data_IF_150586442147
#
_entry.id   IF_150586442147
#
_cell.length_a   1.000
_cell.length_b   1.000
_cell.length_c   1.000
_cell.angle_alpha   90.00
_cell.angle_beta   90.00
_cell.angle_gamma   90.00
#
_symmetry.space_group_name_H-M   'P 1'
#
loop_
_entity.id
_entity.type
_entity.pdbx_description
1 polymer ?
#
# COMPACT_ATOMS: atom_id res chain seq x y z
N UNK A 1 57.37 3.60 -75.21
CA UNK A 1 56.62 3.04 -74.40
C UNK A 1 56.88 4.01 -73.55
N UNK A 2 55.84 4.14 -72.78
CA UNK A 2 55.39 5.27 -71.74
C UNK A 2 54.46 3.90 -70.94
N UNK A 3 54.10 4.31 -69.89
CA UNK A 3 53.53 2.81 -68.72
C UNK A 3 52.45 4.02 -68.59
N UNK A 4 51.43 3.18 -68.60
CA UNK A 4 49.88 3.37 -68.49
C UNK A 4 49.85 3.66 -66.98
N UNK A 5 49.05 4.27 -66.72
CA UNK A 5 48.59 4.40 -64.94
C UNK A 5 46.98 4.78 -64.87
N UNK A 6 46.81 3.75 -64.74
CA UNK A 6 45.23 4.26 -64.23
C UNK A 6 44.90 4.11 -62.87
N UNK A 7 44.10 5.62 -63.07
CA UNK A 7 43.48 6.23 -61.46
C UNK A 7 42.64 5.03 -60.23
N UNK A 8 43.39 4.60 -59.19
CA UNK A 8 42.38 4.44 -58.37
C UNK A 8 41.44 5.24 -57.79
N UNK A 9 39.72 5.05 -58.38
CA UNK A 9 39.21 5.85 -57.68
C UNK A 9 38.78 5.50 -56.24
N UNK A 10 38.66 6.42 -54.71
CA UNK A 10 38.59 5.79 -53.68
C UNK A 10 37.52 5.41 -53.44
N UNK A 11 36.93 4.15 -53.14
CA UNK A 11 35.41 3.91 -52.76
C UNK A 11 35.46 4.30 -51.16
N UNK A 12 34.64 5.62 -50.91
CA UNK A 12 34.74 5.78 -49.81
C UNK A 12 33.03 5.79 -49.58
N UNK A 13 33.13 3.91 -48.72
CA UNK A 13 31.96 4.03 -48.24
C UNK A 13 31.39 5.01 -47.25
N UNK A 14 30.31 4.96 -47.60
CA UNK A 14 29.73 5.71 -46.18
C UNK A 14 28.95 5.21 -45.39
N UNK A 15 29.08 4.70 -44.05
CA UNK A 15 28.72 4.23 -43.25
C UNK A 15 27.99 5.14 -42.73
N UNK A 16 26.55 5.40 -43.12
CA UNK A 16 25.89 5.86 -42.44
C UNK A 16 25.13 5.58 -41.02
N UNK A 17 25.57 5.47 -39.91
CA UNK A 17 24.88 5.38 -38.74
C UNK A 17 23.91 5.89 -38.68
N UNK A 18 22.86 5.35 -39.10
CA UNK A 18 21.16 5.44 -38.95
C UNK A 18 21.27 4.82 -37.29
N UNK A 19 21.15 5.97 -36.17
CA UNK A 19 21.18 5.82 -34.84
C UNK A 19 19.32 5.83 -35.14
N UNK A 20 18.64 5.14 -34.64
CA UNK A 20 17.11 5.14 -34.96
C UNK A 20 16.73 5.63 -33.49
N UNK A 21 16.67 6.44 -33.11
CA UNK A 21 16.14 7.68 -31.95
C UNK A 21 14.89 6.86 -31.66
N UNK A 22 15.32 5.64 -31.27
CA UNK A 22 13.41 5.09 -30.31
C UNK A 22 13.33 5.71 -29.37
N UNK A 23 12.18 6.64 -29.63
CA UNK A 23 11.70 7.47 -28.38
C UNK A 23 10.90 6.83 -27.71
N UNK A 24 11.43 6.74 -26.43
CA UNK A 24 10.68 5.74 -25.46
C UNK A 24 9.02 6.14 -25.34
N UNK A 25 8.34 5.60 -25.40
CA UNK A 25 6.88 5.94 -25.15
C UNK A 25 6.44 6.38 -24.07
N UNK A 26 6.73 5.93 -22.90
CA UNK A 26 5.90 5.83 -21.55
C UNK A 26 7.17 7.36 -20.69
N UNK A 27 6.39 8.04 -20.10
CA UNK A 27 7.19 8.72 -19.23
C UNK A 27 8.04 8.68 -18.33
N UNK A 28 9.39 9.36 -18.25
CA UNK A 28 10.83 9.17 -17.35
C UNK A 28 10.30 8.78 -16.20
N UNK A 29 9.65 9.25 -15.59
CA UNK A 29 8.81 9.88 -14.19
C UNK A 29 8.61 7.96 -14.01
N UNK A 30 7.77 7.32 -14.68
CA UNK A 30 6.49 6.69 -14.42
C UNK A 30 8.12 5.09 -14.81
N UNK A 31 8.81 5.17 -15.74
CA UNK A 31 10.04 4.80 -15.71
C UNK A 31 10.39 4.50 -14.82
N UNK A 32 11.33 5.05 -14.12
CA UNK A 32 12.09 5.61 -12.43
C UNK A 32 11.25 4.74 -11.57
N UNK A 33 9.62 5.05 -11.56
CA UNK A 33 8.66 4.60 -10.19
C UNK A 33 8.59 2.76 -10.60
N UNK A 34 8.45 2.13 -11.99
CA UNK A 34 8.37 0.85 -12.18
C UNK A 34 9.74 0.58 -11.92
N UNK A 35 10.75 1.16 -12.28
CA UNK A 35 12.28 0.47 -12.41
C UNK A 35 12.58 0.56 -10.58
N UNK A 36 12.35 1.51 -9.68
CA UNK A 36 12.08 1.57 -8.56
C UNK A 36 11.33 0.02 -7.74
N UNK A 37 10.14 0.15 -7.84
CA UNK A 37 9.21 -1.38 -7.93
C UNK A 37 9.82 -2.56 -8.51
N UNK A 38 10.47 -2.52 -9.54
CA UNK A 38 11.17 -4.12 -9.76
C UNK A 38 11.93 -4.01 -8.85
N UNK A 39 13.11 -3.43 -8.54
CA UNK A 39 13.92 -3.58 -7.29
C UNK A 39 13.88 -4.19 -6.32
N UNK A 40 12.95 -3.47 -5.89
CA UNK A 40 12.28 -3.42 -4.20
C UNK A 40 11.24 -4.74 -4.31
N UNK A 41 10.98 -5.42 -5.02
CA UNK A 41 10.20 -6.54 -5.33
C UNK A 41 10.90 -7.53 -5.68
N UNK A 42 12.49 -7.38 -5.16
CA UNK A 42 13.54 -8.33 -5.59
C UNK A 42 14.17 -8.75 -7.38
N UNK A 43 13.73 -7.86 -8.36
CA UNK A 43 13.25 -8.08 -9.35
C UNK A 43 13.05 -9.49 -9.97
N UNK A 44 12.03 -9.49 -9.40
CA UNK A 44 11.14 -11.18 -9.90
C UNK A 44 11.16 -11.39 -11.37
N UNK A 45 11.92 -12.42 -11.69
CA UNK A 45 11.50 -13.30 -13.35
C UNK A 45 10.39 -13.46 -13.60
N UNK A 46 9.48 -13.62 -12.59
CA UNK A 46 7.82 -14.08 -13.09
C UNK A 46 7.35 -12.04 -13.69
N UNK A 47 7.75 -11.02 -13.47
CA UNK A 47 7.44 -9.79 -14.85
C UNK A 47 8.17 -9.82 -15.68
N UNK A 48 7.32 -10.26 -16.91
CA UNK A 48 7.85 -10.55 -18.14
C UNK A 48 8.43 -8.89 -18.65
N UNK A 49 9.11 -8.52 -19.06
CA UNK A 49 9.58 -7.05 -19.66
C UNK A 49 10.41 -6.23 -18.55
N UNK A 50 9.66 -6.10 -17.56
CA UNK A 50 10.11 -5.52 -16.42
C UNK A 50 11.52 -5.04 -16.25
N UNK A 51 12.38 -4.58 -16.12
CA UNK A 51 13.59 -4.04 -15.84
C UNK A 51 14.12 -3.59 -14.86
N UNK A 52 15.04 -3.17 -14.18
CA UNK A 52 16.20 -2.45 -13.38
C UNK A 52 16.54 -1.37 -13.20
N UNK A 53 16.77 -1.28 -14.73
CA UNK A 53 17.12 0.32 -15.21
C UNK A 53 16.38 0.55 -16.67
N UNK A 54 15.86 1.66 -16.96
CA UNK A 54 15.37 2.11 -18.35
C UNK A 54 14.12 1.56 -18.84
N UNK A 55 14.11 1.31 -20.02
CA UNK A 55 12.83 0.48 -20.77
C UNK A 55 11.65 1.08 -21.26
N UNK A 56 10.99 0.74 -22.06
CA UNK A 56 9.72 1.32 -22.11
C UNK A 56 8.40 0.66 -21.75
N UNK A 57 7.45 0.61 -20.44
CA UNK A 57 6.95 0.56 -19.94
C UNK A 57 5.10 0.43 -20.85
N UNK A 58 4.99 0.83 -21.56
CA UNK A 58 4.14 1.45 -22.83
C UNK A 58 3.88 0.87 -24.02
N UNK A 59 5.41 0.99 -24.25
CA UNK A 59 5.89 0.40 -25.45
C UNK A 59 6.17 -1.29 -25.94
N UNK A 60 7.02 -1.47 -24.62
CA UNK A 60 7.38 -3.21 -24.67
C UNK A 60 6.46 -3.71 -23.93
N UNK A 61 5.05 -3.52 -23.75
CA UNK A 61 4.13 -3.95 -23.09
C UNK A 61 4.36 -4.65 -21.75
N UNK A 62 5.08 -4.05 -20.59
CA UNK A 62 5.71 -4.67 -19.79
C UNK A 62 4.55 -5.93 -18.82
N UNK A 63 4.51 -7.17 -18.49
CA UNK A 63 3.32 -7.24 -17.89
C UNK A 63 2.59 -6.88 -16.90
N UNK A 64 1.40 -6.94 -16.99
CA UNK A 64 0.68 -6.74 -15.86
C UNK A 64 0.57 -4.61 -15.99
N UNK A 65 1.28 -3.78 -16.88
CA UNK A 65 1.41 -2.63 -17.20
C UNK A 65 0.33 -2.17 -17.84
N UNK A 66 -0.73 -1.36 -18.03
CA UNK A 66 -1.42 -0.39 -18.87
C UNK A 66 -1.55 1.18 -18.79
N UNK A 67 -1.23 1.22 -19.94
CA UNK A 67 -0.65 3.00 -20.44
C UNK A 67 -1.84 3.31 -21.35
N UNK A 68 -2.40 5.15 -20.93
CA UNK A 68 -3.01 6.09 -21.78
C UNK A 68 -1.95 6.96 -22.18
N UNK A 69 -1.49 6.76 -23.57
CA UNK A 69 -0.66 7.53 -24.05
C UNK A 69 0.75 7.11 -23.58
N UNK A 70 1.42 8.61 -23.23
CA UNK A 70 2.57 8.55 -22.07
C UNK A 70 2.54 7.46 -20.63
N UNK A 71 1.53 7.54 -20.08
CA UNK A 71 1.30 7.18 -18.87
C UNK A 71 0.73 6.01 -18.28
N UNK A 72 1.41 5.83 -17.48
CA UNK A 72 0.94 4.22 -16.76
C UNK A 72 -0.34 4.48 -16.19
N UNK A 73 -1.25 3.98 -16.02
CA UNK A 73 -2.30 3.68 -15.23
C UNK A 73 -3.19 3.05 -14.71
N UNK A 74 -2.76 1.79 -14.85
CA UNK A 74 -3.00 0.62 -13.91
C UNK A 74 -1.83 -0.59 -14.19
N UNK A 75 -1.48 -0.96 -12.78
CA UNK A 75 -0.58 -2.06 -12.73
C UNK A 75 -1.22 -2.76 -12.04
N UNK A 76 -1.45 -4.26 -12.53
CA UNK A 76 -2.08 -5.20 -12.50
C UNK A 76 -0.69 -6.44 -11.98
N UNK A 77 -0.48 -6.86 -10.82
CA UNK A 77 0.56 -8.02 -10.79
C UNK A 77 0.05 -9.23 -9.70
N UNK A 78 -1.06 -8.96 -9.39
CA UNK A 78 -1.25 -10.04 -8.78
C UNK A 78 -1.40 -11.33 -8.58
N UNK A 79 -1.20 -12.22 -7.46
CA UNK A 79 -1.20 -13.53 -7.56
C UNK A 79 0.32 -14.25 -8.52
N UNK A 80 0.93 -13.46 -8.68
CA UNK A 80 2.55 -13.48 -8.66
C UNK A 80 4.01 -14.23 -8.52
N UNK A 81 3.30 -14.48 -6.47
CA UNK A 81 4.33 -15.07 -5.57
C UNK A 81 5.73 -13.86 -5.47
N UNK A 82 4.70 -12.50 -5.56
CA UNK A 82 6.24 -11.98 -5.33
C UNK A 82 6.64 -11.36 -4.00
N UNK A 83 8.00 -10.50 -4.14
CA UNK A 83 8.51 -10.78 -2.56
C UNK A 83 8.90 -9.49 -2.38
N UNK A 84 9.72 -9.07 -1.04
CA UNK A 84 10.12 -7.81 -0.75
C UNK A 84 9.24 -6.74 -0.59
N UNK A 85 9.24 -5.41 -1.38
CA UNK A 85 8.53 -4.14 -1.03
C UNK A 85 7.85 -3.77 -2.53
N UNK A 86 7.14 -2.76 -2.52
CA UNK A 86 6.83 -1.94 -3.24
C UNK A 86 7.62 -0.53 -4.03
N UNK A 87 8.48 -0.26 -3.15
CA UNK A 87 9.40 0.78 -3.49
C UNK A 87 8.83 2.03 -2.70
N UNK A 88 9.64 2.79 -2.87
CA UNK A 88 9.28 4.24 -2.45
C UNK A 88 8.70 5.51 -3.33
N UNK A 89 9.03 4.95 -4.61
CA UNK A 89 8.62 6.15 -5.68
C UNK A 89 6.99 6.06 -6.52
N UNK A 90 6.34 4.69 -5.89
CA UNK A 90 5.40 4.92 -6.42
C UNK A 90 4.14 6.42 -6.78
N UNK A 91 4.58 7.27 -5.44
CA UNK A 91 4.05 8.13 -5.91
C UNK A 91 4.30 9.17 -7.40
N UNK A 92 4.61 9.09 -7.60
CA UNK A 92 5.69 9.62 -8.90
C UNK A 92 4.17 8.66 -10.46
N UNK A 93 3.91 7.98 -9.98
CA UNK A 93 2.68 7.27 -10.96
C UNK A 93 1.58 8.35 -11.00
N UNK A 94 1.40 9.34 -11.35
CA UNK A 94 0.68 10.75 -11.55
C UNK A 94 -0.98 10.27 -12.19
N UNK A 95 -0.85 9.22 -13.12
CA UNK A 95 -2.14 9.20 -14.21
C UNK A 95 -1.86 7.53 -13.41
N UNK A 96 -2.00 7.23 -12.37
CA UNK A 96 -2.17 5.63 -11.76
C UNK A 96 -3.60 5.83 -11.00
N UNK A 97 -4.41 5.00 -11.57
CA UNK A 97 -5.53 4.74 -10.94
C UNK A 97 -6.11 3.64 -10.62
N UNK A 98 -5.81 2.49 -10.80
CA UNK A 98 -6.02 0.75 -10.47
C UNK A 98 -4.58 0.27 -10.06
N UNK A 99 -4.24 -0.03 -8.77
CA UNK A 99 -3.06 -0.47 -8.47
C UNK A 99 -3.63 -2.14 -7.69
N UNK A 100 -3.52 -3.09 -8.14
CA UNK A 100 -3.28 -4.36 -7.48
C UNK A 100 -1.83 -5.02 -7.61
N UNK A 101 -1.63 -5.42 -6.33
CA UNK A 101 -0.55 -6.11 -6.00
C UNK A 101 -0.60 -7.67 -4.84
N UNK A 102 -2.48 -7.65 -5.08
CA UNK A 102 -3.28 -8.71 -3.98
C UNK A 102 -2.11 -10.42 -4.30
N UNK A 103 -2.33 -11.01 -3.32
CA UNK A 103 -2.21 -12.78 -3.74
C UNK A 103 -0.37 -12.60 -3.72
N UNK A 104 0.50 -12.25 -3.07
CA UNK A 104 1.62 -11.94 -3.05
C UNK A 104 2.39 -12.55 -1.63
N UNK A 105 4.04 -12.61 -1.68
CA UNK A 105 4.35 -12.20 -0.41
C UNK A 105 5.22 -11.35 -0.35
N UNK A 106 4.52 -9.84 -0.53
CA UNK A 106 5.20 -8.54 -0.33
C UNK A 106 4.93 -8.14 1.14
N UNK A 107 6.21 -7.76 1.58
CA UNK A 107 6.47 -7.33 3.34
C UNK A 107 6.80 -6.06 3.16
N UNK A 108 6.85 -6.00 4.48
CA UNK A 108 7.06 -4.58 5.17
C UNK A 108 6.05 -3.58 5.09
N UNK A 109 5.86 -1.77 4.98
CA UNK A 109 4.90 -0.88 4.91
C UNK A 109 4.86 -0.97 3.60
N UNK A 110 3.33 -0.48 3.38
CA UNK A 110 2.92 0.47 2.59
C UNK A 110 4.13 1.81 2.17
N UNK A 111 4.38 2.12 0.96
CA UNK A 111 5.43 3.37 1.07
C UNK A 111 4.58 4.31 1.11
N UNK A 112 5.27 5.43 2.16
CA UNK A 112 4.03 6.36 2.52
C UNK A 112 3.62 7.25 1.79
N UNK A 113 4.19 7.78 0.62
CA UNK A 113 3.35 8.27 -0.26
C UNK A 113 2.79 7.26 -1.45
N UNK A 114 1.94 7.27 -1.70
CA UNK A 114 0.82 6.34 -2.60
C UNK A 114 0.88 7.56 -3.94
N UNK A 115 0.42 7.00 -4.90
CA UNK A 115 -0.06 7.95 -5.80
C UNK A 115 -1.48 8.23 -5.81
N UNK A 116 -1.76 9.87 -5.96
CA UNK A 116 -2.76 10.50 -5.28
C UNK A 116 -4.30 10.13 -5.83
N UNK A 117 -4.17 9.79 -7.08
CA UNK A 117 -5.19 9.44 -7.95
C UNK A 117 -5.31 7.93 -8.37
N UNK A 118 -5.41 7.61 -6.90
CA UNK A 118 -5.80 6.34 -6.83
C UNK A 118 -7.46 5.89 -6.86
N UNK A 119 -8.12 5.42 -7.54
CA UNK A 119 -9.66 4.98 -7.55
C UNK A 119 -9.73 3.71 -6.83
N UNK A 120 -9.01 2.84 -7.06
CA UNK A 120 -8.84 1.28 -7.02
C UNK A 120 -7.13 1.10 -6.19
N UNK A 121 -7.35 0.34 -4.83
CA UNK A 121 -5.91 0.11 -4.14
C UNK A 121 -5.92 -1.30 -3.70
N UNK A 122 -5.72 -2.18 -4.32
CA UNK A 122 -5.68 -4.29 -3.42
C UNK A 122 -4.25 -4.36 -3.10
N UNK A 123 -3.85 -4.35 -1.91
CA UNK A 123 -2.64 -4.85 -1.41
C UNK A 123 -2.80 -6.41 -0.42
N UNK A 124 -4.13 -6.54 -0.56
CA UNK A 124 -4.75 -8.16 0.34
C UNK A 124 -4.22 -9.22 -0.06
N UNK A 125 -3.83 -10.03 0.59
CA UNK A 125 -3.13 -11.56 0.43
C UNK A 125 -1.60 -11.47 0.11
N UNK A 126 -1.23 -9.93 1.03
CA UNK A 126 0.42 -10.13 1.33
C UNK A 126 0.46 -10.06 2.60
N UNK A 127 2.11 -10.08 3.13
CA UNK A 127 2.84 -10.14 4.30
C UNK A 127 2.75 -8.40 4.67
N UNK A 128 1.68 -7.83 4.27
CA UNK A 128 2.52 -5.95 4.64
C UNK A 128 2.15 -5.71 6.17
N UNK A 129 2.79 -5.41 7.13
CA UNK A 129 2.58 -5.28 8.10
C UNK A 129 2.96 -3.75 9.13
N UNK A 130 2.80 -3.10 7.64
CA UNK A 130 2.36 -1.23 7.90
C UNK A 130 1.39 -0.57 8.40
N UNK A 131 1.10 0.33 8.97
CA UNK A 131 0.19 1.02 9.05
C UNK A 131 -0.18 1.53 7.51
N UNK A 132 -1.69 1.98 7.36
CA UNK A 132 -2.20 2.69 6.22
C UNK A 132 -1.55 4.06 6.27
N UNK A 133 -0.77 4.41 4.68
CA UNK A 133 -0.25 5.98 4.71
C UNK A 133 -1.02 6.75 4.69
N UNK A 134 -0.62 7.94 5.47
CA UNK A 134 -1.40 9.26 5.66
C UNK A 134 -1.82 9.48 4.40
N UNK A 135 -1.59 9.33 3.14
CA UNK A 135 -1.48 9.51 1.70
C UNK A 135 -2.95 9.08 0.98
N UNK A 136 -3.39 8.08 1.66
CA UNK A 136 -4.75 7.65 1.51
C UNK A 136 -5.95 8.56 1.80
N UNK A 137 -5.39 9.19 2.66
CA UNK A 137 -6.95 10.23 3.52
C UNK A 137 -6.95 11.55 2.50
N UNK A 138 -5.69 11.69 1.47
CA UNK A 138 -5.69 12.82 0.34
C UNK A 138 -6.48 12.38 -0.98
N UNK A 139 -7.02 11.05 -1.18
CA UNK A 139 -7.16 10.25 -2.52
C UNK A 139 -8.56 10.91 -2.37
N UNK A 140 -9.14 11.98 -3.15
CA UNK A 140 -10.76 12.38 -3.22
C UNK A 140 -11.54 11.31 -4.11
N UNK A 141 -10.87 10.53 -5.25
CA UNK A 141 -11.65 9.43 -5.84
C UNK A 141 -11.71 7.98 -5.30
N UNK A 142 -10.73 7.35 -3.92
CA UNK A 142 -10.53 6.47 -4.04
C UNK A 142 -11.97 5.35 -3.60
N UNK A 143 -12.16 4.53 -4.34
CA UNK A 143 -13.95 3.46 -4.00
C UNK A 143 -13.24 2.38 -3.78
N UNK A 144 -12.01 1.26 -3.94
CA UNK A 144 -11.75 0.48 -3.14
C UNK A 144 -10.42 0.62 -2.55
N UNK A 145 -10.32 0.19 -1.26
CA UNK A 145 -9.65 -0.18 -0.45
C UNK A 145 -9.09 -1.55 -0.34
N UNK A 146 -8.04 -2.28 -0.37
CA UNK A 146 -8.24 -3.07 0.30
C UNK A 146 -6.26 -3.85 0.50
N UNK A 147 -5.91 -2.71 1.54
CA UNK A 147 -4.69 -3.16 2.52
C UNK A 147 -4.61 -2.19 3.27
N UNK A 148 -5.49 -2.36 4.34
CA UNK A 148 -5.14 -2.54 5.59
C UNK A 148 -4.72 -3.32 6.52
N UNK A 149 -3.22 -2.75 6.80
CA UNK A 149 -2.35 -3.79 7.11
C UNK A 149 -2.54 -4.86 7.90
N UNK A 150 -1.97 -6.11 8.23
CA UNK A 150 -2.36 -7.43 9.23
C UNK A 150 -3.20 -6.15 10.25
N UNK A 151 -4.23 -6.44 10.98
CA UNK A 151 -4.47 -6.41 12.29
C UNK A 151 -5.63 -5.03 12.22
N UNK A 152 -6.00 -4.35 11.01
CA UNK A 152 -7.17 -3.53 11.08
C UNK A 152 -8.49 -3.97 10.57
N UNK A 153 -8.63 -5.03 9.68
CA UNK A 153 -9.87 -5.13 9.01
C UNK A 153 -10.77 -6.03 9.89
N UNK A 154 -12.06 -5.36 9.52
CA UNK A 154 -13.04 -6.46 10.58
C UNK A 154 -13.12 -7.66 9.69
N UNK A 155 -13.48 -8.75 10.71
CA UNK A 155 -13.66 -10.62 10.61
C UNK A 155 -14.48 -10.92 9.51
N UNK A 156 -15.35 -9.84 9.25
CA UNK A 156 -15.90 -10.48 7.92
C UNK A 156 -15.21 -9.86 6.73
N UNK A 157 -14.34 -8.93 6.63
CA UNK A 157 -13.56 -8.35 5.25
C UNK A 157 -12.77 -9.65 5.16
N UNK A 158 -12.94 -10.77 5.42
CA UNK A 158 -12.13 -12.32 4.85
C UNK A 158 -12.45 -12.26 3.30
N UNK A 159 -13.82 -12.19 3.48
CA UNK A 159 -14.72 -11.88 1.85
C UNK A 159 -14.85 -10.66 1.69
N UNK A 160 -14.40 -10.53 0.15
CA UNK A 160 -14.66 -8.81 -0.12
C UNK A 160 -16.15 -8.38 -0.16
N UNK A 161 -17.35 -9.32 -0.64
CA UNK A 161 -18.66 -9.48 -0.87
C UNK A 161 -19.29 -8.94 0.62
N UNK A 162 -18.36 -9.39 1.78
CA UNK A 162 -18.81 -9.22 3.54
C UNK A 162 -18.91 -7.46 3.61
N UNK A 163 -17.71 -6.77 3.09
CA UNK A 163 -17.61 -5.22 3.73
C UNK A 163 -19.05 -4.62 3.47
N UNK A 164 -18.89 -3.61 5.06
CA UNK A 164 -19.92 -2.89 5.07
C UNK A 164 -19.40 -2.06 5.86
N UNK A 165 -20.14 -0.57 5.70
CA UNK A 165 -19.53 0.28 6.73
C UNK A 165 -19.91 0.35 8.30
N UNK A 166 -20.04 -0.74 8.78
CA UNK A 166 -20.11 -1.86 10.03
C UNK A 166 -17.73 -2.36 9.84
N UNK A 167 -17.54 -2.54 8.50
CA UNK A 167 -16.12 -3.03 9.05
C UNK A 167 -15.77 -1.58 8.96
N UNK A 168 -15.81 -0.58 8.32
CA UNK A 168 -15.10 0.88 8.51
C UNK A 168 -15.04 1.38 10.37
N UNK A 169 -16.42 1.42 10.70
CA UNK A 169 -16.21 1.31 12.68
C UNK A 169 -15.38 0.56 12.98
N UNK A 170 -15.29 -1.10 12.29
CA UNK A 170 -14.11 -2.06 13.25
C UNK A 170 -12.85 -1.49 13.29
N UNK A 171 -12.75 -0.76 11.68
CA UNK A 171 -11.08 -0.13 11.41
C UNK A 171 -11.03 0.79 12.58
N UNK A 172 -11.78 1.48 12.21
CA UNK A 172 -11.57 2.85 13.41
C UNK A 172 -11.53 2.95 15.08
N UNK A 173 -12.03 1.44 15.22
CA UNK A 173 -11.99 0.73 16.57
C UNK A 173 -10.52 0.80 16.57
N UNK A 174 -9.74 -0.10 15.56
CA UNK A 174 -8.90 -0.67 16.10
C UNK A 174 -7.38 0.57 15.76
N UNK A 175 -8.15 1.90 15.19
CA UNK A 175 -7.05 3.28 15.11
C UNK A 175 -7.32 4.30 16.65
N UNK A 176 -8.49 3.58 17.15
CA UNK A 176 -8.33 3.86 18.72
C UNK A 176 -7.71 3.29 19.85
N UNK A 177 -7.69 2.19 19.37
CA UNK A 177 -6.84 1.00 20.13
C UNK A 177 -5.32 1.30 20.05
N UNK A 178 -4.89 1.65 19.15
CA UNK A 178 -3.22 2.41 18.27
C UNK A 178 -3.22 3.68 19.77
N UNK A 179 -3.85 4.45 19.43
CA UNK A 179 -3.85 5.76 20.37
C UNK A 179 -4.19 5.66 21.68
N UNK A 180 -4.97 4.61 22.32
CA UNK A 180 -4.67 4.46 23.53
C UNK A 180 -3.31 3.79 23.75
N UNK A 181 -3.21 2.24 23.33
CA UNK A 181 -2.01 1.65 23.56
C UNK A 181 -0.72 2.17 23.23
N UNK A 182 -0.36 3.30 21.81
CA UNK A 182 0.83 3.29 21.40
C UNK A 182 0.97 1.76 20.37
N UNK A 183 0.82 1.08 20.69
CA UNK A 183 0.80 -0.32 19.99
C UNK A 183 0.58 -0.35 18.27
N UNK A 184 1.28 -1.19 17.51
CA UNK A 184 0.58 -1.60 16.09
C UNK A 184 -0.23 -2.24 15.77
N UNK A 185 -1.31 -2.52 14.82
CA UNK A 185 -2.47 -3.37 15.39
C UNK A 185 -2.13 -4.53 14.86
N UNK A 186 -0.75 -4.56 14.02
CA UNK A 186 -0.51 -5.94 14.10
C UNK A 186 1.21 -5.94 14.00
N UNK A 187 1.91 -7.06 15.00
CA UNK A 187 3.15 -6.99 15.64
C UNK A 187 3.94 -8.60 15.20
N UNK A 188 4.77 -8.71 14.23
CA UNK A 188 5.21 -9.71 13.84
C UNK A 188 6.36 -10.26 14.94
N UNK A 189 6.53 -9.21 15.44
CA UNK A 189 7.95 -9.78 16.56
C UNK A 189 7.57 -10.15 18.23
N UNK A 190 5.90 -9.67 18.33
CA UNK A 190 5.24 -10.41 19.37
C UNK A 190 5.08 -12.04 19.19
N UNK A 191 4.87 -12.22 20.34
CA UNK A 191 4.16 -13.86 20.84
C UNK A 191 3.19 -13.82 19.99
N UNK A 192 2.91 -14.93 19.50
CA UNK A 192 1.10 -15.17 18.72
C UNK A 192 0.23 -14.62 19.21
N UNK A 193 -0.01 -15.02 20.46
CA UNK A 193 -1.06 -14.49 21.45
C UNK A 193 -1.20 -12.95 21.17
N UNK A 194 0.04 -12.64 20.92
CA UNK A 194 -0.20 -10.48 21.11
C UNK A 194 0.34 -10.21 19.69
N UNK A 195 -0.08 -11.07 18.87
CA UNK A 195 0.28 -10.42 17.36
C UNK A 195 -0.43 -9.68 17.03
N UNK A 196 -1.91 -9.90 17.16
CA UNK A 196 -2.92 -9.38 16.73
C UNK A 196 -3.20 -8.40 17.93
N UNK A 197 -3.28 -6.92 17.88
CA UNK A 197 -3.81 -5.60 19.25
C UNK A 197 -5.18 -6.00 19.23
N UNK A 198 -6.17 -6.26 18.59
CA UNK A 198 -7.33 -6.31 18.66
C UNK A 198 -7.69 -7.88 19.92
N UNK A 199 -6.89 -8.96 19.56
CA UNK A 199 -7.10 -9.89 20.49
C UNK A 199 -6.43 -10.01 21.82
N UNK A 200 -4.93 -9.29 22.04
CA UNK A 200 -4.62 -8.88 22.83
C UNK A 200 -5.55 -7.87 23.76
N UNK A 201 -5.75 -7.03 23.03
CA UNK A 201 -6.82 -5.78 24.38
C UNK A 201 -8.43 -6.49 24.44
N UNK A 202 -9.10 -7.14 23.63
CA UNK A 202 -10.05 -7.51 23.92
C UNK A 202 -10.28 -8.31 25.65
N UNK A 203 -9.67 -9.14 25.87
CA UNK A 203 -9.77 -9.39 27.84
C UNK A 203 -9.60 -8.02 28.47
N UNK A 204 -8.54 -7.31 28.02
CA UNK A 204 -8.20 -6.33 29.22
C UNK A 204 -9.28 -5.18 28.81
N UNK A 205 -9.94 -4.72 28.25
CA UNK A 205 -11.06 -3.92 27.87
C UNK A 205 -12.28 -4.07 28.37
N UNK A 206 -12.56 -4.82 29.35
CA UNK A 206 -13.53 -5.55 30.07
C UNK A 206 -13.05 -5.78 31.34
N UNK A 207 -11.80 -5.40 32.14
CA UNK A 207 -11.68 -5.11 32.97
C UNK A 207 -10.44 -3.90 34.07
N UNK A 208 -11.16 -3.10 34.65
CA UNK A 208 -10.24 -2.04 35.06
C UNK A 208 -8.83 -2.05 35.25
N UNK A 209 -8.35 -2.72 35.81
CA UNK A 209 -7.12 -2.83 36.51
C UNK A 209 -6.27 -3.37 35.34
N UNK A 210 -6.59 -4.48 34.15
CA UNK A 210 -5.87 -4.75 33.63
C UNK A 210 -6.05 -4.07 31.87
N UNK A 211 -6.98 -2.84 32.30
CA UNK A 211 -7.40 -1.92 31.15
C UNK A 211 -6.11 -0.39 30.87
N UNK A 212 -5.68 -0.26 32.95
CA UNK A 212 -4.75 0.42 33.11
C UNK A 212 -3.23 0.08 33.04
N UNK A 213 -3.26 -1.22 32.72
CA UNK A 213 -1.73 -1.93 32.44
C UNK A 213 -1.60 -1.28 30.21
N UNK A 214 -2.64 -1.61 29.74
CA UNK A 214 -2.10 -1.50 28.58
C UNK A 214 -2.30 0.28 27.67
N UNK A 215 -2.66 1.32 28.35
CA UNK A 215 -2.57 2.55 28.19
C UNK A 215 -0.94 2.84 28.14
N UNK A 216 -0.85 3.26 26.84
CA UNK A 216 0.45 4.05 26.50
C UNK A 216 0.95 5.11 27.52
N UNK A 217 2.13 4.40 28.54
CA UNK A 217 2.67 5.55 29.07
C UNK A 217 2.58 7.30 28.77
N UNK A 218 3.23 6.95 27.67
CA UNK A 218 3.04 8.45 27.00
C UNK A 218 1.94 9.20 27.09
N UNK A 219 0.75 8.50 27.47
CA UNK A 219 -0.41 9.35 27.68
C UNK A 219 -0.45 10.12 29.22
N UNK A 220 0.24 9.37 29.81
CA UNK A 220 0.39 9.98 31.52
C UNK A 220 -0.18 11.27 31.96
N UNK A 221 -0.68 11.67 32.21
CA UNK A 221 -0.90 13.47 33.06
C UNK A 221 -1.65 14.21 31.58
N UNK A 222 -2.10 13.68 30.04
CA UNK A 222 -2.76 14.07 29.37
C UNK A 222 -4.07 13.90 29.05
N UNK A 223 -4.56 12.91 29.78
CA UNK A 223 -6.02 12.72 30.23
C UNK A 223 -6.91 12.33 31.59
N UNK A 224 -8.19 12.69 31.62
CA UNK A 224 -9.01 12.67 33.05
C UNK A 224 -8.90 11.36 33.17
N UNK A 225 -8.58 10.51 34.23
CA UNK A 225 -8.89 8.83 34.26
C UNK A 225 -10.00 8.29 33.76
N UNK A 226 -11.03 9.17 34.06
CA UNK A 226 -12.13 8.36 34.07
C UNK A 226 -12.97 8.62 32.52
N UNK A 227 -11.38 9.07 31.38
CA UNK A 227 -11.77 9.27 29.99
C UNK A 227 -11.37 8.06 30.04
N UNK A 228 -10.57 7.13 30.46
CA UNK A 228 -9.96 6.15 29.60
C UNK A 228 -11.08 4.91 29.82
N UNK A 229 -11.48 4.60 30.33
CA UNK A 229 -13.05 3.88 31.05
C UNK A 229 -13.98 4.27 29.94
N UNK A 230 -14.32 5.01 29.81
CA UNK A 230 -15.37 5.72 28.49
C UNK A 230 -14.79 5.50 27.30
N UNK A 231 -13.65 5.82 26.99
CA UNK A 231 -13.03 5.54 25.50
C UNK A 231 -12.72 4.01 25.10
N UNK A 232 -12.26 3.24 26.51
CA UNK A 232 -11.87 1.90 26.57
C UNK A 232 -13.96 1.06 25.86
N UNK A 233 -14.67 1.53 26.42
CA UNK A 233 -16.10 1.41 26.56
C UNK A 233 -16.33 1.50 24.93
N UNK A 234 -16.65 2.79 24.18
CA UNK A 234 -16.59 2.91 22.84
C UNK A 234 -15.46 1.85 21.75
N UNK A 235 -14.43 2.28 22.25
CA UNK A 235 -13.41 0.87 21.27
C UNK A 235 -14.31 -0.58 21.69
N UNK A 236 -14.23 -1.15 22.47
CA UNK A 236 -14.98 -2.44 23.15
C UNK A 236 -15.90 -2.71 21.97
N UNK A 237 -16.95 -1.53 21.69
CA UNK A 237 -18.33 -1.98 20.99
C UNK A 237 -17.75 -1.73 19.36
N UNK A 238 -16.88 -0.90 19.30
CA UNK A 238 -16.37 -0.92 17.63
C UNK A 238 -15.94 -1.91 16.78
N UNK A 239 -14.88 -2.68 18.16
CA UNK A 239 -14.21 -4.04 17.76
C UNK A 239 -15.02 -5.39 17.85
N UNK A 240 -16.42 -5.34 18.06
CA UNK A 240 -17.03 -6.31 18.26
C UNK A 240 -16.68 -7.14 16.98
N UNK A 241 -16.89 -8.68 17.08
CA UNK A 241 -16.67 -9.32 15.74
C UNK A 241 -18.10 -9.27 14.34
N UNK A 242 -19.10 -9.46 15.56
CA UNK A 242 -20.31 -9.69 15.07
C UNK A 242 -20.37 -7.87 14.44
N UNK A 243 -20.65 -7.49 13.40
CA UNK A 243 -21.05 -6.10 12.42
C UNK A 243 -22.51 -5.64 13.12
N UNK A 244 -22.97 -6.20 13.17
CA UNK A 244 -24.65 -5.77 13.89
C UNK A 244 -24.84 -5.66 15.03
N UNK A 245 -23.83 -5.85 15.56
CA UNK A 245 -23.30 -4.99 17.25
C UNK A 245 -22.71 -3.80 17.20
N UNK A 246 -21.75 -3.75 16.17
CA UNK A 246 -21.24 -2.64 16.23
C UNK A 246 -21.96 -1.09 16.09
N UNK A 247 -21.94 -0.02 16.71
CA UNK A 247 -22.31 0.88 16.73
C UNK A 247 -23.12 1.95 15.24
N UNK A 248 -23.32 2.80 15.09
CA UNK A 248 -23.18 3.39 13.10
C UNK A 248 -22.08 4.69 13.92
N UNK A 249 -21.73 5.19 12.92
CA UNK A 249 -19.94 5.76 12.99
C UNK A 249 -20.58 7.30 13.91
N UNK A 250 -21.74 7.83 13.44
CA UNK A 250 -22.38 8.99 14.18
C UNK A 250 -22.46 8.63 15.73
N UNK A 251 -23.08 7.71 16.06
CA UNK A 251 -22.52 7.66 17.56
C UNK A 251 -21.61 7.15 18.35
N UNK A 252 -20.37 6.81 17.66
CA UNK A 252 -19.33 6.86 18.09
C UNK A 252 -18.70 8.52 17.53
N UNK A 253 -18.79 9.06 16.82
CA UNK A 253 -18.59 10.44 17.24
C UNK A 253 -19.09 11.18 18.24
N UNK A 254 -20.61 11.15 18.63
CA UNK A 254 -21.24 11.52 19.44
C UNK A 254 -21.18 11.62 20.82
N UNK A 255 -20.34 9.80 20.89
CA UNK A 255 -19.67 9.25 22.28
C UNK A 255 -18.63 10.20 22.45
N UNK A 256 -17.45 9.70 21.11
CA UNK A 256 -16.21 10.73 21.50
C UNK A 256 -16.37 12.57 21.86
N UNK A 257 -17.40 12.80 21.59
CA UNK A 257 -17.36 14.76 21.73
C UNK A 257 -17.59 14.69 23.36
N UNK A 258 -18.05 13.27 24.19
CA UNK A 258 -18.39 13.38 25.25
C UNK A 258 -17.36 13.32 26.18
N UNK A 259 -15.65 13.14 25.98
CA UNK A 259 -14.77 12.90 26.40
C UNK A 259 -14.15 14.28 26.46
N UNK A 260 -14.27 15.34 25.73
CA UNK A 260 -13.32 16.36 25.20
C UNK A 260 -13.81 17.73 26.30
#
# INVERSE_FOLDING_TARGET
>A
MAPNIQPLIPFIAFFGVFTSLVLAKTDSQDVSALNDAYKSMNSPSKLNGWSSSGGDPCGDSWDGITCKGSSVTQIKVSGRGLSGSLGYQLANLKSLTYLDVSKNNLNGNLPYQLPENLVYLDGSENDFNGNVPYSVSQMNDLTYLQNLGVGYNAPECADPSAYTLKSDVYSFGVVMLELLTGRMPYDSDRPKAEQSLVRWAKPKLKDMETLEEMVDPGLCGLYAPESVSAFADIVSICVMSEPGLRPPVSNVVEALKRLV
#
